data_IF_094607487557
#
_entry.id   IF_094607487557
#
_cell.length_a   1.000
_cell.length_b   1.000
_cell.length_c   1.000
_cell.angle_alpha   90.00
_cell.angle_beta   90.00
_cell.angle_gamma   90.00
#
_symmetry.space_group_name_H-M   'P 1'
#
loop_
_entity.id
_entity.type
_entity.pdbx_description
1 polymer ?
#
# COMPACT_ATOMS: atom_id res chain seq x y z
N UNK A 1 4.90 -3.76 -5.79
CA UNK A 1 5.78 -3.33 -6.69
C UNK A 1 7.31 -4.44 -5.87
N UNK A 2 7.39 -4.95 -4.69
CA UNK A 2 8.01 -5.52 -4.78
C UNK A 2 8.30 -6.76 -5.42
N UNK A 3 6.96 -7.60 -5.49
CA UNK A 3 6.75 -8.77 -6.04
C UNK A 3 7.21 -8.59 -7.49
N UNK A 4 6.59 -7.47 -8.57
CA UNK A 4 7.27 -7.24 -9.23
C UNK A 4 8.74 -7.16 -9.66
N UNK A 5 9.64 -6.73 -8.83
CA UNK A 5 11.18 -6.25 -8.26
C UNK A 5 11.40 -7.84 -8.64
N UNK A 6 10.82 -8.62 -8.09
CA UNK A 6 11.58 -9.91 -7.57
C UNK A 6 11.19 -11.18 -8.88
N UNK A 7 9.91 -10.72 -10.07
CA UNK A 7 9.83 -11.53 -11.13
C UNK A 7 8.97 -11.84 -10.92
N UNK A 8 7.92 -11.90 -9.53
CA UNK A 8 7.36 -12.95 -9.10
C UNK A 8 5.28 -12.46 -9.86
N UNK A 9 5.13 -12.62 -10.57
CA UNK A 9 4.29 -11.99 -10.95
C UNK A 9 2.63 -12.79 -10.86
N UNK A 10 2.83 -14.03 -11.04
CA UNK A 10 1.36 -15.19 -10.73
C UNK A 10 1.29 -15.06 -9.31
N UNK A 11 2.45 -14.87 -8.33
CA UNK A 11 2.28 -14.75 -7.03
C UNK A 11 1.61 -13.60 -6.67
N UNK A 12 1.92 -12.50 -7.28
CA UNK A 12 1.76 -11.13 -7.40
C UNK A 12 -0.08 -11.10 -7.00
N UNK A 13 -0.69 -12.05 -8.45
CA UNK A 13 -1.90 -12.21 -8.84
C UNK A 13 -2.55 -12.96 -7.83
N UNK A 14 -2.06 -13.94 -7.09
CA UNK A 14 -2.75 -14.86 -6.44
C UNK A 14 -3.04 -14.20 -5.01
N UNK A 15 -1.99 -13.24 -4.84
CA UNK A 15 -1.90 -12.64 -3.50
C UNK A 15 -3.40 -11.52 -3.32
N UNK A 16 -3.19 -11.07 -4.24
CA UNK A 16 -4.36 -9.86 -4.77
C UNK A 16 -5.92 -10.63 -4.71
N UNK A 17 -5.98 -11.98 -5.65
CA UNK A 17 -7.24 -12.71 -5.46
C UNK A 17 -7.87 -12.99 -4.45
N UNK A 18 -7.00 -13.25 -3.63
CA UNK A 18 -7.27 -14.03 -2.24
C UNK A 18 -7.25 -13.13 -1.21
N UNK A 19 -6.56 -12.17 -1.02
CA UNK A 19 -6.51 -10.73 -0.27
C UNK A 19 -7.73 -11.47 0.90
N UNK A 20 -7.70 -10.89 2.18
CA UNK A 20 -8.70 -10.51 3.60
C UNK A 20 -8.10 -9.69 4.18
N UNK A 21 -9.18 -8.91 5.26
CA UNK A 21 -8.92 -8.12 5.98
C UNK A 21 -7.74 -8.18 6.94
N UNK A 22 -8.18 -9.78 7.33
CA UNK A 22 -7.12 -10.50 8.52
C UNK A 22 -6.02 -10.39 7.97
N UNK A 23 -5.29 -10.49 6.90
CA UNK A 23 -3.81 -10.52 6.67
C UNK A 23 -3.15 -9.03 7.03
N UNK A 24 -4.11 -8.11 6.75
CA UNK A 24 -3.60 -6.49 6.47
C UNK A 24 -3.54 -6.03 8.02
N UNK A 25 -5.03 -6.21 8.50
CA UNK A 25 -5.25 -5.64 10.04
C UNK A 25 -5.76 -6.59 10.98
N UNK A 26 -5.57 -6.49 12.36
CA UNK A 26 -6.03 -7.69 13.14
C UNK A 26 -7.65 -7.48 13.60
N UNK A 27 -8.49 -7.54 12.95
CA UNK A 27 -9.88 -7.89 12.52
C UNK A 27 -10.72 -9.40 11.90
N UNK A 28 -11.61 -9.73 12.01
CA UNK A 28 -12.39 -10.37 11.68
C UNK A 28 -12.73 -10.09 10.25
N UNK A 29 -12.79 -11.07 9.37
CA UNK A 29 -13.16 -10.80 8.33
C UNK A 29 -14.89 -10.90 7.82
N UNK A 30 -15.85 -11.31 8.57
CA UNK A 30 -17.26 -11.30 8.27
C UNK A 30 -17.47 -9.96 8.85
N UNK A 31 -16.97 -9.99 9.53
CA UNK A 31 -17.28 -8.56 10.64
C UNK A 31 -17.10 -7.30 9.76
N UNK A 32 -15.70 -7.32 9.69
CA UNK A 32 -15.56 -5.90 8.23
C UNK A 32 -16.13 -5.92 7.34
N UNK A 33 -15.98 -7.07 6.60
CA UNK A 33 -17.45 -6.85 5.20
C UNK A 33 -18.56 -7.01 5.63
N UNK A 34 -19.32 -6.76 6.52
CA UNK A 34 -20.34 -6.66 7.42
C UNK A 34 -20.94 -5.27 7.68
N UNK A 35 -19.19 -4.80 7.78
CA UNK A 35 -19.66 -3.30 8.54
C UNK A 35 -19.63 -2.40 6.98
N UNK A 36 -18.41 -2.49 6.22
CA UNK A 36 -18.47 -2.37 5.40
C UNK A 36 -19.42 -1.63 4.11
N UNK A 37 -19.85 -2.87 4.45
CA UNK A 37 -21.36 -3.28 3.42
C UNK A 37 -23.15 -2.33 4.50
N UNK A 38 -22.84 -1.92 4.93
CA UNK A 38 -23.89 -1.67 6.48
C UNK A 38 -24.94 -2.48 6.65
N UNK A 39 -24.52 -4.10 6.43
CA UNK A 39 -25.01 -5.03 7.13
C UNK A 39 -24.58 -5.49 8.51
N UNK A 40 -25.41 -4.89 9.35
CA UNK A 40 -24.98 -4.88 10.72
C UNK A 40 -26.51 -5.19 11.72
N UNK A 41 -26.99 -6.57 12.26
CA UNK A 41 -28.00 -6.56 12.44
C UNK A 41 -27.87 -5.81 14.05
N UNK A 42 -28.95 -5.44 14.30
CA UNK A 42 -29.11 -4.95 15.99
C UNK A 42 -28.84 -5.70 16.88
N UNK A 43 -28.95 -6.61 17.02
CA UNK A 43 -28.41 -7.96 18.24
C UNK A 43 -26.63 -7.80 17.85
N UNK A 44 -26.19 -7.54 17.01
CA UNK A 44 -24.46 -7.50 16.33
C UNK A 44 -24.37 -6.04 17.20
N UNK A 45 -24.86 -5.38 16.97
CA UNK A 45 -24.20 -4.04 17.52
C UNK A 45 -23.13 -3.44 18.66
N UNK A 46 -23.77 -4.77 19.51
CA UNK A 46 -22.66 -4.41 20.83
C UNK A 46 -21.68 -4.41 20.93
N UNK A 47 -21.53 -6.07 19.60
CA UNK A 47 -19.95 -6.67 19.57
C UNK A 47 -19.12 -5.63 18.45
N UNK A 48 -19.49 -5.11 17.63
CA UNK A 48 -19.33 -3.95 16.65
C UNK A 48 -18.58 -3.32 16.72
N UNK A 49 -19.64 -2.66 18.24
CA UNK A 49 -19.43 -1.23 19.20
C UNK A 49 -18.08 -1.59 19.69
N UNK A 50 -18.34 -2.40 20.19
CA UNK A 50 -16.87 -3.42 21.14
C UNK A 50 -15.57 -3.53 20.51
N UNK A 51 -15.48 -3.47 19.51
CA UNK A 51 -14.70 -3.67 18.36
C UNK A 51 -14.00 -2.83 17.88
N UNK A 52 -14.97 -2.04 17.56
CA UNK A 52 -14.62 -0.35 17.25
C UNK A 52 -13.98 0.07 17.99
N UNK A 53 -14.37 0.30 19.76
CA UNK A 53 -14.02 1.00 20.53
C UNK A 53 -12.48 0.38 20.99
N UNK A 54 -12.10 -0.49 20.99
CA UNK A 54 -10.66 -1.38 21.28
C UNK A 54 -9.61 -1.09 19.68
N UNK A 55 -10.64 -0.52 18.40
CA UNK A 55 -9.39 0.09 17.50
C UNK A 55 -9.65 1.81 18.16
N UNK A 56 -10.24 2.25 18.38
CA UNK A 56 -10.37 3.68 18.83
C UNK A 56 -9.00 4.08 20.43
N UNK A 57 -9.48 2.73 21.22
CA UNK A 57 -8.58 3.07 21.91
C UNK A 57 -7.17 2.88 22.05
N UNK A 58 -6.79 2.24 21.45
CA UNK A 58 -5.87 1.34 20.70
C UNK A 58 -5.20 2.26 19.65
N UNK A 59 -5.66 3.72 19.53
CA UNK A 59 -5.64 4.62 18.23
C UNK A 59 -5.15 4.19 16.99
N UNK A 60 -6.08 3.28 16.50
CA UNK A 60 -5.87 2.14 14.87
C UNK A 60 -6.01 0.94 15.32
N UNK A 61 -6.16 0.57 14.05
CA UNK A 61 -5.85 -1.25 13.51
C UNK A 61 -4.63 -1.49 13.81
N UNK A 62 -5.05 -2.84 14.53
CA UNK A 62 -3.36 -3.38 14.55
C UNK A 62 -2.93 -4.02 13.14
N UNK A 63 -1.79 -3.36 12.66
CA UNK A 63 -1.24 -3.94 11.70
C UNK A 63 0.41 -5.28 11.55
N UNK A 64 0.12 -5.92 13.01
CA UNK A 64 0.81 -6.87 13.12
C UNK A 64 0.76 -8.13 11.76
N UNK A 65 -0.43 -8.77 11.81
CA UNK A 65 -0.63 -9.13 10.53
C UNK A 65 -0.19 -9.21 8.94
N UNK A 66 -0.31 -7.54 8.69
CA UNK A 66 0.66 -7.10 7.47
C UNK A 66 1.90 -6.95 7.68
N UNK A 67 2.60 -6.56 9.06
CA UNK A 67 4.27 -6.72 8.86
C UNK A 67 4.50 -8.11 8.97
N UNK A 68 3.87 -9.39 9.30
CA UNK A 68 4.08 -10.93 9.33
C UNK A 68 4.04 -11.06 7.83
N UNK A 69 3.24 -10.63 7.26
CA UNK A 69 2.79 -11.25 5.74
C UNK A 69 3.57 -10.17 4.71
N UNK A 70 4.25 -9.32 4.67
CA UNK A 70 5.23 -8.44 3.86
C UNK A 70 6.65 -9.43 4.17
N UNK A 71 7.40 -9.75 5.65
CA UNK A 71 8.29 -10.39 5.91
C UNK A 71 8.16 -11.71 5.16
N UNK A 72 6.92 -12.61 5.47
CA UNK A 72 6.98 -14.06 4.47
C UNK A 72 6.96 -13.91 2.92
N UNK A 73 6.42 -12.79 2.39
CA UNK A 73 6.12 -12.48 0.43
C UNK A 73 7.58 -11.86 -0.04
N UNK A 74 8.13 -10.99 0.51
CA UNK A 74 9.31 -9.96 0.08
C UNK A 74 10.72 -11.07 0.80
N UNK A 75 11.21 -11.44 -0.01
CA UNK A 75 12.63 -11.68 -0.03
C UNK A 75 13.75 -10.42 -0.60
N UNK A 76 14.13 -9.67 0.90
CA UNK A 76 15.20 -8.83 0.83
C UNK A 76 16.64 -8.82 -0.01
N UNK A 77 17.03 -10.25 0.04
CA UNK A 77 18.27 -10.54 -1.00
C UNK A 77 17.83 -10.33 -2.77
N UNK A 78 16.75 -11.18 -3.18
CA UNK A 78 16.06 -11.03 -4.03
C UNK A 78 15.80 -9.78 -4.82
N UNK A 79 15.29 -8.84 -3.86
CA UNK A 79 14.55 -7.47 -4.66
C UNK A 79 16.29 -6.57 -4.55
N UNK A 80 17.45 -6.68 -3.99
CA UNK A 80 18.63 -5.94 -3.58
C UNK A 80 19.31 -6.52 -5.16
N UNK A 81 19.35 -7.97 -5.27
CA UNK A 81 19.86 -8.57 -6.30
C UNK A 81 19.42 -8.32 -7.62
N UNK A 82 18.05 -8.35 -7.67
CA UNK A 82 17.57 -8.03 -8.81
C UNK A 82 18.03 -6.31 -9.72
N UNK A 83 17.85 -6.51 -11.32
CA UNK A 83 18.40 -5.91 -12.08
C UNK A 83 17.33 -4.49 -12.19
N UNK A 84 16.24 -4.84 -12.16
CA UNK A 84 14.72 -3.74 -11.54
C UNK A 84 14.98 -2.87 -10.30
N UNK A 85 15.07 -1.66 -10.35
CA UNK A 85 14.93 -0.78 -8.81
C UNK A 85 13.88 -0.85 -8.69
N UNK A 86 13.69 -0.95 -7.25
CA UNK A 86 12.60 -0.70 -6.11
C UNK A 86 12.16 1.16 -5.51
N UNK A 87 11.78 1.72 -5.75
CA UNK A 87 11.98 2.88 -4.92
C UNK A 87 10.50 2.52 -4.24
N UNK A 88 10.86 3.75 -2.89
CA UNK A 88 9.54 3.84 -1.60
C UNK A 88 9.38 4.96 -0.97
N UNK A 89 8.07 5.81 -1.22
CA UNK A 89 8.03 6.78 -0.73
C UNK A 89 7.18 6.65 1.12
N UNK A 90 7.99 7.15 1.76
CA UNK A 90 7.20 7.24 3.04
C UNK A 90 7.65 8.64 3.64
N UNK A 91 6.22 8.91 4.68
CA UNK A 91 6.61 10.02 5.50
C UNK A 91 7.02 9.67 6.88
N UNK A 92 7.98 10.39 7.18
CA UNK A 92 8.91 10.19 8.50
C UNK A 92 8.05 11.75 9.44
N UNK A 93 7.48 10.83 10.40
CA UNK A 93 6.48 11.94 11.22
C UNK A 93 7.56 12.34 11.97
N UNK A 94 8.42 11.84 12.46
CA UNK A 94 9.78 11.93 13.15
C UNK A 94 10.80 12.75 13.35
N UNK A 95 10.74 13.05 12.11
CA UNK A 95 11.90 14.27 10.89
C UNK A 95 10.62 15.13 10.42
N UNK A 96 9.87 14.81 10.66
CA UNK A 96 8.85 15.82 9.67
C UNK A 96 8.83 16.36 7.69
N UNK A 97 9.49 14.79 7.11
CA UNK A 97 9.75 15.35 5.87
C UNK A 97 9.53 13.57 5.31
N UNK A 98 9.44 13.66 3.67
CA UNK A 98 9.03 13.22 3.09
C UNK A 98 10.77 11.80 2.28
N UNK A 99 10.48 10.21 2.84
CA UNK A 99 11.69 10.25 2.38
C UNK A 99 11.27 9.38 0.90
N UNK A 100 12.54 9.68 -0.01
CA UNK A 100 12.42 8.33 -1.10
C UNK A 100 13.49 8.08 -1.40
N UNK A 101 13.29 6.38 -0.63
CA UNK A 101 13.82 5.68 -0.42
C UNK A 101 14.01 4.38 -1.79
N UNK A 102 15.54 4.18 -2.32
CA UNK A 102 15.99 3.46 -2.74
C UNK A 102 16.24 2.04 -2.14
N UNK A 103 15.35 0.66 -2.67
CA UNK A 103 15.56 -0.31 -1.56
C UNK A 103 17.20 -0.77 -1.75
N UNK A 104 17.94 -0.88 -2.74
CA UNK A 104 19.13 -1.35 -2.83
C UNK A 104 20.29 -0.22 -1.86
N UNK A 105 19.84 0.86 -1.59
CA UNK A 105 20.87 1.94 -0.52
C UNK A 105 20.33 2.02 0.90
N UNK A 106 19.18 0.62 1.29
CA UNK A 106 18.59 0.87 2.72
C UNK A 106 19.72 -0.24 3.19
N UNK A 107 19.73 -0.06 4.48
CA UNK A 107 20.24 -1.07 5.27
C UNK A 107 19.45 -2.39 5.28
N UNK A 108 21.00 -3.40 5.61
CA UNK A 108 19.87 -4.38 5.43
C UNK A 108 19.27 -5.08 6.69
N UNK A 109 18.00 -5.72 6.25
CA UNK A 109 17.19 -6.35 7.15
C UNK A 109 15.87 -5.02 7.56
N UNK A 110 15.76 -3.87 6.85
CA UNK A 110 15.00 -2.80 6.97
C UNK A 110 14.19 -2.56 5.81
N UNK A 111 14.03 -3.36 4.52
CA UNK A 111 13.39 -3.44 3.82
C UNK A 111 12.04 -3.43 3.99
N UNK A 112 11.64 -4.58 4.62
CA UNK A 112 10.44 -4.87 5.27
C UNK A 112 9.18 -3.91 6.02
N UNK A 113 10.34 -3.69 6.89
CA UNK A 113 9.73 -2.43 7.67
C UNK A 113 9.88 -1.02 6.43
N UNK A 114 10.26 -0.85 5.69
CA UNK A 114 10.34 0.39 5.22
C UNK A 114 9.14 0.80 3.89
N UNK A 115 8.99 -0.85 3.73
CA UNK A 115 7.22 -1.24 2.88
C UNK A 115 6.13 -1.09 3.66
N UNK A 116 6.20 -1.71 4.91
CA UNK A 116 5.63 -1.31 5.82
C UNK A 116 5.10 0.35 6.06
N UNK A 117 6.40 0.94 6.05
CA UNK A 117 6.35 2.53 6.92
C UNK A 117 5.83 3.44 5.38
N UNK A 118 5.97 2.61 4.32
CA UNK A 118 4.72 3.24 3.03
C UNK A 118 3.33 2.46 2.90
N UNK A 119 3.03 2.00 3.42
CA UNK A 119 1.67 1.59 3.80
C UNK A 119 0.71 2.21 4.73
N UNK A 120 1.65 2.70 5.84
CA UNK A 120 1.26 3.37 6.78
C UNK A 120 -0.19 4.13 6.65
N UNK A 121 -1.31 4.03 6.73
CA UNK A 121 -2.28 4.73 6.69
C UNK A 121 -2.73 5.05 8.08
N UNK A 122 -3.26 6.15 8.15
CA UNK A 122 -3.89 7.05 9.50
C UNK A 122 -4.76 6.04 10.27
N UNK A 123 -5.27 5.03 9.78
CA UNK A 123 -6.54 4.49 10.44
C UNK A 123 -5.85 3.42 10.84
N UNK A 124 -4.19 3.17 11.01
CA UNK A 124 -3.76 2.10 11.33
C UNK A 124 -2.96 2.17 12.58
N UNK A 125 -2.75 2.03 14.00
CA UNK A 125 -1.91 1.96 14.87
C UNK A 125 -0.32 2.20 14.36
N UNK A 126 0.17 3.67 14.86
CA UNK A 126 1.04 4.20 14.38
C UNK A 126 2.44 3.15 15.55
N UNK A 127 3.09 2.46 14.89
CA UNK A 127 3.98 2.00 16.01
C UNK A 127 5.62 2.37 15.68
N UNK A 128 6.99 2.39 15.98
CA UNK A 128 7.99 2.82 15.71
C UNK A 128 8.65 1.41 14.98
N UNK A 129 8.73 1.66 13.73
CA UNK A 129 9.90 1.07 12.72
C UNK A 129 11.67 1.95 13.17
N UNK A 130 12.55 1.18 13.52
CA UNK A 130 13.85 1.57 13.33
C UNK A 130 13.93 2.06 14.29
N UNK A 131 12.91 2.99 15.64
CA UNK A 131 12.83 3.87 16.52
C UNK A 131 11.98 5.06 15.84
N UNK A 132 11.54 5.50 14.95
CA UNK A 132 10.99 6.21 13.83
C UNK A 132 9.31 6.09 13.72
N UNK A 133 8.96 6.87 13.35
CA UNK A 133 7.26 6.95 12.99
C UNK A 133 7.19 7.23 11.69
N UNK A 134 6.35 6.58 11.24
CA UNK A 134 6.44 7.01 9.72
C UNK A 134 4.48 6.58 9.07
N UNK A 135 4.49 7.56 8.43
CA UNK A 135 3.13 7.47 7.71
C UNK A 135 2.94 6.96 5.93
N UNK A 136 2.37 6.74 5.71
CA UNK A 136 1.83 6.65 4.18
C UNK A 136 2.29 7.55 3.34
N UNK A 137 3.15 7.58 2.14
CA UNK A 137 3.85 8.51 1.54
C UNK A 137 2.46 9.17 0.51
N UNK A 138 1.69 8.06 0.45
CA UNK A 138 0.84 8.94 -0.93
C UNK A 138 -0.27 10.03 0.17
N UNK A 139 0.02 10.12 1.81
CA UNK A 139 -0.43 11.67 2.14
C UNK A 139 0.36 13.30 1.48
N UNK A 140 1.63 12.86 0.85
CA UNK A 140 2.18 13.77 0.50
C UNK A 140 2.53 13.64 -0.94
N UNK A 141 2.66 12.53 -1.91
CA UNK A 141 2.89 12.60 -3.05
C UNK A 141 2.43 11.08 -3.37
N UNK A 142 0.99 10.79 -3.93
CA UNK A 142 0.40 9.88 -4.28
C UNK A 142 0.92 9.49 -6.00
N UNK A 143 1.90 10.07 -6.47
CA UNK A 143 2.20 9.78 -7.71
C UNK A 143 3.73 10.64 -7.88
N UNK A 144 4.96 9.85 -7.22
CA UNK A 144 6.03 10.34 -7.36
C UNK A 144 6.59 10.22 -8.59
N UNK A 145 6.58 11.10 -9.61
CA UNK A 145 6.91 10.75 -10.90
C UNK A 145 8.44 11.45 -10.79
N UNK A 146 8.72 12.13 -10.30
CA UNK A 146 9.92 13.20 -9.68
C UNK A 146 10.72 12.52 -9.40
N UNK A 147 10.51 11.19 -8.83
CA UNK A 147 11.47 10.42 -8.29
C UNK A 147 12.29 9.51 -9.18
N UNK A 148 11.39 9.02 -10.59
CA UNK A 148 12.02 8.54 -11.96
C UNK A 148 12.50 9.64 -12.34
N UNK A 149 12.10 10.19 -12.89
CA UNK A 149 12.69 11.85 -12.97
C UNK A 149 14.20 12.22 -12.56
N UNK A 150 14.52 12.27 -11.82
CA UNK A 150 15.71 12.53 -11.15
C UNK A 150 16.53 11.49 -11.13
N UNK A 151 15.95 9.62 -11.27
CA UNK A 151 16.75 9.12 -11.03
C UNK A 151 16.96 8.68 -13.14
N UNK A 152 16.87 9.72 -14.23
CA UNK A 152 16.96 9.79 -15.24
C UNK A 152 16.16 8.72 -16.14
N UNK A 153 15.16 8.03 -15.62
CA UNK A 153 14.34 7.36 -16.26
C UNK A 153 13.50 8.46 -17.62
N UNK A 154 13.24 7.83 -18.72
CA UNK A 154 12.74 8.77 -19.79
C UNK A 154 10.83 8.25 -20.09
N UNK A 155 10.74 7.21 -20.31
CA UNK A 155 10.06 6.39 -20.51
C UNK A 155 9.47 6.06 -19.26
N UNK A 156 8.05 6.39 -18.48
CA UNK A 156 7.54 6.13 -17.40
C UNK A 156 5.72 5.47 -17.60
N UNK A 157 5.46 4.67 -17.08
CA UNK A 157 3.88 4.44 -16.84
C UNK A 157 3.62 4.39 -15.66
N UNK A 158 2.60 5.63 -15.65
CA UNK A 158 1.72 5.83 -14.60
C UNK A 158 0.62 5.20 -13.99
N UNK A 159 0.54 4.00 -13.25
CA UNK A 159 -0.58 4.02 -12.79
C UNK A 159 -1.60 4.69 -11.55
N UNK A 160 -2.58 4.96 -12.32
CA UNK A 160 -2.70 6.27 -11.23
C UNK A 160 -4.64 5.55 -10.42
N UNK A 161 -4.68 5.15 -9.50
CA UNK A 161 -5.53 4.40 -9.00
C UNK A 161 -6.43 5.36 -7.77
N UNK A 162 -6.10 6.66 -7.60
CA UNK A 162 -7.35 7.71 -7.03
C UNK A 162 -6.92 7.26 -5.73
N UNK A 163 -6.03 6.78 -5.32
CA UNK A 163 -5.62 7.42 -3.35
C UNK A 163 -5.61 7.97 -2.90
N UNK A 164 -6.13 8.13 -1.88
CA UNK A 164 -6.48 9.07 -0.33
C UNK A 164 -5.27 9.56 -0.43
N UNK A 165 -4.82 10.83 -0.55
CA UNK A 165 -3.30 11.89 -0.59
C UNK A 165 -3.16 13.01 -1.58
N UNK A 166 -2.33 13.24 -1.49
CA UNK A 166 -1.97 14.61 -2.34
C UNK A 166 -1.00 14.00 -3.93
N UNK A 167 -1.58 14.85 -4.81
CA UNK A 167 -0.66 14.90 -5.88
C UNK A 167 0.29 15.89 -6.14
N UNK A 168 1.60 15.94 -6.21
CA UNK A 168 2.50 16.68 -6.88
C UNK A 168 2.24 17.10 -7.61
N UNK A 169 2.15 18.41 -8.35
CA UNK A 169 2.81 18.87 -9.70
C UNK A 169 4.13 18.79 -10.02
N UNK A 170 4.34 17.48 -11.13
CA UNK A 170 6.01 17.83 -11.71
C UNK A 170 6.23 18.50 -12.70
N UNK A 171 7.10 18.96 -12.98
CA UNK A 171 7.33 19.80 -14.34
C UNK A 171 8.34 18.19 -15.05
N UNK A 172 7.31 17.93 -16.31
CA UNK A 172 7.66 16.39 -17.12
C UNK A 172 9.14 17.26 -17.97
N UNK A 173 10.17 16.97 -17.73
CA UNK A 173 11.40 17.19 -19.53
C UNK A 173 10.96 17.43 -20.38
N UNK A 174 11.49 17.98 -21.35
CA UNK A 174 10.95 17.64 -22.98
C UNK A 174 11.73 16.34 -23.48
N UNK A 175 12.36 15.55 -22.88
CA UNK A 175 13.05 14.01 -23.28
C UNK A 175 12.34 13.31 -22.62
N UNK A 176 11.82 13.42 -22.02
CA UNK A 176 10.57 12.52 -20.71
C UNK A 176 9.13 12.45 -21.19
N UNK A 177 8.84 10.70 -21.27
CA UNK A 177 7.02 10.66 -21.98
C UNK A 177 6.96 9.96 -20.81
N UNK A 178 5.29 10.76 -20.64
CA UNK A 178 4.87 9.87 -19.82
C UNK A 178 3.47 9.06 -19.83
N UNK A 179 3.28 8.50 -19.70
CA UNK A 179 1.77 7.52 -20.21
C UNK A 179 1.21 6.97 -19.07
N UNK A 180 0.26 7.52 -18.74
CA UNK A 180 -0.92 7.25 -17.63
C UNK A 180 -2.22 5.92 -18.08
N UNK A 181 -2.23 5.18 -17.23
CA UNK A 181 -3.34 4.35 -17.10
C UNK A 181 -3.89 4.54 -16.14
N UNK A 182 -5.59 4.61 -16.06
CA UNK A 182 -6.45 5.28 -14.47
C UNK A 182 -7.30 4.26 -15.10
N UNK A 183 -8.21 3.85 -13.87
CA UNK A 183 -9.15 2.83 -13.91
C UNK A 183 -11.21 3.81 -14.52
N UNK A 184 -11.34 2.79 -15.44
CA UNK A 184 -12.29 3.71 -15.88
C UNK A 184 -13.56 3.11 -15.37
N UNK A 185 -13.50 2.64 -14.05
CA UNK A 185 -14.68 2.13 -13.12
C UNK A 185 -14.00 2.59 -11.90
N UNK A 186 -15.02 2.53 -10.68
CA UNK A 186 -14.59 3.01 -9.34
C UNK A 186 -14.14 1.46 -8.98
N UNK A 187 -12.94 1.92 -8.53
CA UNK A 187 -11.87 0.91 -7.63
C UNK A 187 -12.47 0.39 -6.17
N UNK A 188 -13.79 0.83 -5.72
CA UNK A 188 -14.57 0.46 -4.25
C UNK A 188 -13.45 1.81 -3.41
N UNK A 189 -13.55 1.18 -2.03
CA UNK A 189 -12.84 1.63 -1.07
C UNK A 189 -10.80 1.64 -0.62
N UNK A 190 -10.19 2.23 -0.27
CA UNK A 190 -9.02 2.23 0.06
C UNK A 190 -8.75 0.58 0.56
N UNK A 191 -9.85 0.36 1.56
CA UNK A 191 -9.39 -0.42 2.75
C UNK A 191 -9.89 -1.78 2.57
N UNK A 192 -11.29 -2.01 0.87
CA UNK A 192 -11.62 -3.08 0.92
C UNK A 192 -11.12 -3.91 0.61
N UNK A 193 -10.65 -5.04 1.50
CA UNK A 193 -10.01 -6.58 1.22
C UNK A 193 -10.90 -7.89 0.92
N UNK A 194 -11.76 -7.65 0.21
CA UNK A 194 -12.28 -8.80 -0.14
C UNK A 194 -11.99 -9.69 -1.52
N UNK A 195 -11.83 -10.81 -1.57
CA UNK A 195 -11.62 -11.42 -3.04
C UNK A 195 -12.17 -11.66 -3.73
N UNK A 196 -13.93 -11.44 -3.68
CA UNK A 196 -14.58 -10.99 -4.82
C UNK A 196 -14.13 -9.58 -5.66
N UNK A 197 -13.95 -8.69 -4.67
CA UNK A 197 -13.60 -7.46 -5.35
C UNK A 197 -12.42 -7.01 -5.91
N UNK A 198 -11.25 -7.85 -5.30
CA UNK A 198 -9.89 -7.61 -5.89
C UNK A 198 -10.05 -9.00 -7.31
N UNK A 199 -10.84 -9.58 -7.45
CA UNK A 199 -10.88 -10.13 -8.84
C UNK A 199 -11.53 -9.71 -9.83
N UNK A 200 -12.75 -8.55 -9.34
CA UNK A 200 -13.38 -7.75 -10.28
C UNK A 200 -12.37 -6.70 -10.54
N UNK A 201 -11.76 -5.99 -9.66
CA UNK A 201 -10.99 -4.79 -9.87
C UNK A 201 -9.42 -5.73 -10.77
N UNK A 202 -8.77 -6.15 -10.87
CA UNK A 202 -7.79 -7.01 -11.40
C UNK A 202 -8.38 -7.34 -13.03
N UNK A 203 -9.62 -8.17 -12.98
CA UNK A 203 -10.11 -7.90 -14.36
C UNK A 203 -10.33 -6.16 -15.24
N UNK A 204 -11.00 -5.83 -14.56
CA UNK A 204 -11.37 -4.15 -14.71
C UNK A 204 -10.13 -3.83 -15.57
N UNK A 205 -9.01 -3.17 -14.60
CA UNK A 205 -7.33 -3.53 -14.69
C UNK A 205 -6.65 -3.93 -16.55
N UNK A 206 -7.48 -5.06 -16.54
CA UNK A 206 -6.96 -6.03 -17.69
C UNK A 206 -7.64 -5.26 -18.72
N UNK A 207 -8.51 -4.85 -18.48
CA UNK A 207 -8.83 -3.73 -20.40
C UNK A 207 -9.18 -2.48 -19.98
N UNK A 208 -8.46 -1.81 -18.88
CA UNK A 208 -8.35 -0.73 -18.93
C UNK A 208 -6.82 -0.32 -19.84
N UNK A 209 -7.00 0.36 -21.00
CA UNK A 209 -5.66 0.73 -21.64
C UNK A 209 -5.75 2.20 -22.01
#
# INVERSE_FOLDING_TARGET
GSLIVMGDLEKAENIWENIHFSQVMDVDDETMSRLLKGDVKLDELDSVAQQMFEVIKNRGFDVTPLRKWISQVVDEKTVRESPVELFIDTFSLSDGKLLELRAKDLPEGTLCDMLLASAYLPVFRSEKLGGKRYADGGLRDVLPLHVLIEHGYKDILALRLFGIGVERSVKIPEDTRVYTVEPTADLCSTLEFEPGQSRENLRAGYYDR
#
